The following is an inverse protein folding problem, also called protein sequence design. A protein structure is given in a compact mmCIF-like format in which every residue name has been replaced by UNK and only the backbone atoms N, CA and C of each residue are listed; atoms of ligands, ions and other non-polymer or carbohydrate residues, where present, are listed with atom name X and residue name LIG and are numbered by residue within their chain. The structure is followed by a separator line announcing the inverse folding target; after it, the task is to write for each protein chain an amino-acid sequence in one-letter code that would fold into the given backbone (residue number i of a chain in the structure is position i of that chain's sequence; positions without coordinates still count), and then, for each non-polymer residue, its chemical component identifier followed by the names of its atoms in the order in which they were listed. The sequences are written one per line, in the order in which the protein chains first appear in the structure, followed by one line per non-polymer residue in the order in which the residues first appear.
data_IF_952331585372
#
_entry.id   IF_952331585372
#
_cell.length_a   1.000
_cell.length_b   1.000
_cell.length_c   1.000
_cell.angle_alpha   90.00
_cell.angle_beta   90.00
_cell.angle_gamma   90.00
#
_symmetry.space_group_name_H-M   'P 1'
#
loop_
_entity.id
_entity.type
_entity.pdbx_description
1 polymer ?
#
# COMPACT_ATOMS: atom_id res chain seq x y z
N UNK A 1 27.07 -23.72 13.53
CA UNK A 1 25.51 -24.70 12.96
C UNK A 1 25.03 -24.45 12.18
N UNK A 2 24.52 -24.79 10.95
CA UNK A 2 23.35 -24.54 10.20
C UNK A 2 22.13 -25.03 10.43
N UNK A 3 21.04 -24.60 11.06
CA UNK A 3 19.64 -25.12 11.11
C UNK A 3 18.77 -25.53 10.57
N UNK A 4 17.91 -26.12 9.80
CA UNK A 4 17.12 -26.08 8.63
C UNK A 4 15.89 -25.40 9.24
N UNK A 5 15.10 -24.56 8.64
CA UNK A 5 13.68 -23.89 9.31
C UNK A 5 12.72 -24.63 8.17
N UNK A 6 12.79 -25.34 7.32
CA UNK A 6 11.99 -25.40 6.00
C UNK A 6 11.65 -24.63 5.25
N UNK A 7 10.73 -24.12 4.95
CA UNK A 7 10.09 -23.71 3.31
C UNK A 7 9.27 -22.62 4.10
N UNK A 8 9.94 -21.50 4.25
CA UNK A 8 9.53 -20.26 5.11
C UNK A 8 10.00 -19.15 4.70
N UNK A 9 9.28 -17.75 4.74
CA UNK A 9 9.09 -16.58 4.10
C UNK A 9 10.02 -15.73 4.62
N UNK A 10 11.81 -16.40 5.62
CA UNK A 10 12.34 -15.61 6.63
C UNK A 10 13.60 -14.92 5.24
N UNK A 11 12.45 -13.52 5.20
CA UNK A 11 13.16 -12.54 4.19
C UNK A 11 13.67 -11.55 5.54
N UNK A 12 13.99 -10.86 5.98
CA UNK A 12 14.37 -9.48 7.04
C UNK A 12 15.49 -8.72 6.74
N UNK A 13 14.82 -7.64 7.57
CA UNK A 13 14.12 -7.00 7.40
C UNK A 13 13.14 -6.84 6.16
N UNK A 14 11.99 -5.89 5.89
CA UNK A 14 11.05 -5.70 4.88
C UNK A 14 10.25 -4.98 4.99
N UNK A 15 10.49 -3.45 4.19
CA UNK A 15 9.34 -2.40 4.22
C UNK A 15 8.05 -2.58 4.78
N UNK A 16 7.86 -1.69 5.77
CA UNK A 16 6.14 -1.75 6.10
C UNK A 16 5.67 -0.55 4.63
N UNK A 17 5.04 -1.24 3.68
CA UNK A 17 4.49 -0.34 2.82
C UNK A 17 3.10 0.40 3.55
N UNK A 18 2.99 1.55 3.23
CA UNK A 18 1.44 2.03 3.57
C UNK A 18 0.65 2.41 2.28
N UNK A 19 0.31 1.86 1.57
CA UNK A 19 -0.58 1.99 0.28
C UNK A 19 -1.79 2.39 0.39
N UNK A 20 -2.51 3.75 -0.34
CA UNK A 20 -3.40 4.99 -0.43
C UNK A 20 -3.81 4.46 -1.73
N UNK A 21 -5.02 4.93 -2.05
CA UNK A 21 -5.80 4.80 -3.25
C UNK A 21 -7.18 5.69 -2.10
N UNK A 22 -7.98 6.04 -3.58
CA UNK A 22 -9.50 6.95 -3.27
C UNK A 22 -10.39 5.60 -3.74
N UNK A 23 -11.76 5.82 -3.32
CA UNK A 23 -13.08 4.76 -3.25
C UNK A 23 -13.26 5.50 -4.53
N UNK A 24 -14.37 4.84 -4.98
CA UNK A 24 -15.55 5.40 -5.79
C UNK A 24 -15.94 6.76 -5.42
N UNK A 25 -16.35 6.86 -4.50
CA UNK A 25 -17.21 8.36 -3.79
C UNK A 25 -15.89 9.30 -3.51
N UNK A 26 -14.63 8.75 -4.19
CA UNK A 26 -13.23 9.76 -3.63
C UNK A 26 -12.87 10.15 -1.94
N UNK A 27 -13.45 9.13 -1.32
CA UNK A 27 -12.82 9.00 0.08
C UNK A 27 -11.52 8.19 0.13
N UNK A 28 -10.58 9.16 1.13
CA UNK A 28 -9.48 8.38 0.72
C UNK A 28 -9.22 7.11 1.68
N UNK A 29 -9.03 5.97 1.20
CA UNK A 29 -8.51 4.84 2.13
C UNK A 29 -6.77 4.49 1.88
N UNK A 30 -6.10 4.11 2.97
CA UNK A 30 -5.44 3.03 3.25
C UNK A 30 -4.92 1.61 3.81
N UNK A 31 -4.20 1.10 3.78
CA UNK A 31 -3.47 -0.25 4.08
C UNK A 31 -2.13 -0.32 4.65
N UNK A 32 -1.73 -0.98 5.83
CA UNK A 32 -0.43 -1.79 5.41
C UNK A 32 0.03 -2.61 4.50
N UNK A 33 1.07 -2.96 4.09
CA UNK A 33 1.72 -4.27 3.68
C UNK A 33 3.42 -4.81 3.59
N UNK A 34 3.30 -5.86 4.24
CA UNK A 34 5.00 -6.30 4.35
C UNK A 34 4.92 -6.88 3.27
N UNK A 35 4.36 -7.65 2.45
CA UNK A 35 4.64 -8.37 1.33
C UNK A 35 5.11 -7.42 -0.09
N UNK A 36 5.76 -7.06 -0.56
CA UNK A 36 6.44 -6.04 -1.28
C UNK A 36 7.78 -6.04 -1.62
N UNK A 37 8.37 -5.11 -2.66
CA UNK A 37 9.36 -4.78 -3.12
C UNK A 37 9.79 -4.18 -4.60
N UNK A 38 10.73 -3.80 -4.84
CA UNK A 38 11.11 -3.54 -5.89
C UNK A 38 11.23 -4.72 -6.70
N UNK A 39 10.60 -4.53 -7.94
CA UNK A 39 10.67 -5.62 -8.93
C UNK A 39 11.21 -5.66 -10.52
N UNK A 40 11.70 -3.87 -10.60
CA UNK A 40 12.46 -3.20 -11.65
C UNK A 40 12.86 -2.39 -11.40
N UNK A 41 13.51 -1.52 -12.08
CA UNK A 41 14.20 -0.16 -11.49
C UNK A 41 13.09 1.11 -11.51
N UNK A 42 11.63 0.79 -11.62
CA UNK A 42 10.96 1.53 -11.91
C UNK A 42 9.71 0.99 -11.30
N UNK A 43 9.96 -0.62 -11.40
CA UNK A 43 8.47 -0.81 -10.59
C UNK A 43 8.61 -1.77 -9.55
N UNK A 44 7.10 -1.99 -8.73
CA UNK A 44 7.03 -2.46 -6.72
C UNK A 44 5.81 -3.46 -7.63
N UNK A 45 6.58 -4.75 -7.08
CA UNK A 45 5.41 -5.61 -6.67
C UNK A 45 4.90 -6.17 -5.24
N UNK A 46 3.67 -6.32 -5.38
CA UNK A 46 2.99 -6.72 -4.04
C UNK A 46 2.49 -7.36 -3.89
N UNK A 47 2.11 -8.30 -3.29
CA UNK A 47 1.30 -9.81 -2.51
C UNK A 47 0.44 -9.24 -1.89
N UNK A 48 -1.07 -9.03 -2.35
CA UNK A 48 -1.95 -8.15 -1.40
C UNK A 48 -3.68 -9.36 -1.42
N UNK A 49 -4.45 -8.99 -0.57
CA UNK A 49 -5.62 -10.21 -0.88
C UNK A 49 -6.68 -9.19 -1.39
N UNK A 50 -7.24 -10.15 -2.32
CA UNK A 50 -8.33 -9.42 -3.41
C UNK A 50 -9.30 -8.71 -2.39
N UNK A 51 -9.76 -9.29 -1.05
CA UNK A 51 -10.85 -9.31 -0.53
C UNK A 51 -10.09 -7.39 0.40
N UNK A 52 -9.14 -7.18 0.17
CA UNK A 52 -9.05 -5.60 1.11
C UNK A 52 -9.93 -4.65 0.12
N UNK A 53 -10.24 -3.79 0.63
CA UNK A 53 -10.83 -2.81 0.25
C UNK A 53 -10.07 -1.93 -0.70
N UNK A 54 -8.53 -1.22 -0.25
CA UNK A 54 -7.38 -0.81 -1.00
C UNK A 54 -7.34 -1.44 -2.44
N UNK A 55 -7.41 -2.64 -2.80
CA UNK A 55 -7.19 -3.67 -3.46
C UNK A 55 -8.80 -3.39 -4.72
N UNK A 56 -9.40 -3.24 -4.28
CA UNK A 56 -10.92 -3.31 -4.66
C UNK A 56 -10.56 -2.10 -5.79
N UNK A 57 -10.21 -1.12 -4.40
CA UNK A 57 -9.82 0.50 -5.39
C UNK A 57 -8.56 0.85 -6.43
N UNK A 58 -7.80 0.06 -5.67
CA UNK A 58 -6.84 0.06 -7.25
C UNK A 58 -6.94 -0.47 -8.38
N UNK A 59 -8.01 -1.88 -8.30
CA UNK A 59 -8.55 -2.38 -9.45
C UNK A 59 -9.19 -1.38 -10.01
N UNK A 60 -9.92 -0.80 -9.44
CA UNK A 60 -10.79 0.52 -10.68
C UNK A 60 -10.45 1.81 -10.68
N UNK A 61 -9.18 2.07 -10.05
CA UNK A 61 -9.12 3.00 -9.94
C UNK A 61 -7.54 3.31 -11.18
N UNK A 62 -6.79 2.35 -10.98
CA UNK A 62 -6.10 1.84 -11.72
C UNK A 62 -4.78 2.82 -10.95
N UNK A 63 -5.11 3.18 -9.88
CA UNK A 63 -4.21 4.06 -9.17
C UNK A 63 -3.56 4.51 -8.15
N UNK A 64 -3.00 4.26 -7.22
CA UNK A 64 -2.17 4.36 -5.88
C UNK A 64 -0.95 5.03 -5.52
N UNK A 65 -1.09 5.28 -4.25
CA UNK A 65 0.83 5.59 -3.59
C UNK A 65 1.35 4.86 -2.39
N UNK A 66 2.26 4.68 -2.39
CA UNK A 66 3.19 3.91 -1.84
C UNK A 66 4.34 4.69 -0.82
N UNK A 67 3.57 4.76 0.16
CA UNK A 67 4.49 5.33 1.28
C UNK A 67 5.51 3.71 2.36
N UNK A 68 6.57 4.64 2.60
CA UNK A 68 7.12 3.58 4.10
C UNK A 68 6.57 4.24 5.42
N UNK A 69 6.06 3.07 6.18
CA UNK A 69 6.09 3.54 7.67
C UNK A 69 7.28 3.89 8.42
N UNK A 70 7.10 4.81 9.27
CA UNK A 70 7.99 5.05 10.05
C UNK A 70 7.69 5.08 11.47
N UNK A 71 9.01 5.91 12.38
CA UNK A 71 9.02 5.38 13.59
C UNK A 71 7.65 6.38 14.25
N UNK A 72 7.42 7.49 14.10
CA UNK A 72 7.22 8.57 14.54
C UNK A 72 5.40 8.20 14.05
N UNK A 73 5.13 7.74 13.36
CA UNK A 73 3.84 7.25 12.76
C UNK A 73 3.47 5.81 12.72
N UNK A 74 3.84 5.12 13.78
CA UNK A 74 3.96 3.64 14.23
C UNK A 74 1.97 3.27 14.10
N UNK A 75 1.83 3.79 15.10
CA UNK A 75 0.38 4.08 15.70
C UNK A 75 -0.60 3.78 14.60
N UNK A 76 -0.45 4.76 13.59
CA UNK A 76 -1.32 5.62 12.46
C UNK A 76 -1.00 4.64 11.49
N UNK A 77 0.06 4.01 11.06
CA UNK A 77 0.28 2.98 9.75
C UNK A 77 0.26 1.16 10.27
N UNK A 78 -0.02 1.10 11.50
CA UNK A 78 -0.70 -0.02 12.14
C UNK A 78 -1.83 -0.52 12.23
N UNK A 79 -2.95 0.99 12.71
CA UNK A 79 -4.01 1.15 12.47
C UNK A 79 -5.11 0.92 11.04
N UNK A 80 -4.30 1.47 10.33
CA UNK A 80 -4.79 0.69 8.72
C UNK A 80 -4.65 0.13 8.25
N UNK A 81 -4.09 -1.32 8.97
CA UNK A 81 -3.44 -2.45 8.93
C UNK A 81 -4.64 -3.29 9.45
N UNK A 82 -4.62 -3.19 10.48
CA UNK A 82 -5.46 -3.94 11.22
C UNK A 82 -7.21 -3.35 11.46
N UNK A 83 -7.77 -2.24 10.78
CA UNK A 83 -8.95 -1.72 10.76
C UNK A 83 -9.49 -2.06 8.96
N UNK A 84 -10.34 -2.85 8.78
CA UNK A 84 -10.84 -3.10 7.43
C UNK A 84 -11.56 -1.92 7.16
N UNK A 85 -10.87 -1.30 5.77
CA UNK A 85 -12.01 -0.01 4.94
C UNK A 85 -13.57 -0.63 4.18
N UNK A 86 -13.67 -2.07 4.31
CA UNK A 86 -14.70 -2.51 3.83
C UNK A 86 -15.67 -2.26 4.93
N UNK A 87 -15.24 -1.92 6.15
CA UNK A 87 -16.48 -1.96 8.30
C UNK A 87 -16.36 -0.55 7.97
N UNK A 88 -15.16 0.19 8.65
CA UNK A 88 -14.53 1.35 8.66
C UNK A 88 -14.45 2.32 7.16
N UNK A 89 -15.21 2.73 7.10
CA UNK A 89 -15.00 3.94 5.79
C UNK A 89 -14.33 5.36 5.79
N UNK A 90 -14.25 5.64 6.96
CA UNK A 90 -13.26 6.76 6.91
C UNK A 90 -11.84 6.41 8.01
N UNK A 91 -11.66 5.26 8.07
CA UNK A 91 -10.50 5.01 8.63
C UNK A 91 -9.15 5.78 8.36
N UNK A 92 -8.78 5.92 7.47
CA UNK A 92 -8.01 7.19 7.09
C UNK A 92 -7.47 8.08 7.56
N UNK A 93 -9.05 9.00 7.95
CA UNK A 93 -9.42 10.22 8.95
C UNK A 93 -8.74 9.68 10.23
N UNK A 94 -9.61 8.43 10.62
CA UNK A 94 -9.66 8.21 12.04
C UNK A 94 -8.03 7.37 12.17
N UNK A 95 -6.70 7.19 11.08
CA UNK A 95 -5.57 7.39 12.08
C UNK A 95 -5.10 8.59 12.30
N UNK A 96 -5.35 9.40 11.76
CA UNK A 96 -5.01 10.83 12.03
C UNK A 96 -4.44 11.51 10.99
N UNK A 97 -4.35 10.55 9.26
CA UNK A 97 -3.76 11.01 8.27
C UNK A 97 -4.63 12.23 7.42
N UNK A 98 -4.17 13.10 7.06
CA UNK A 98 -4.24 14.23 5.85
C UNK A 98 -4.29 13.68 4.43
N UNK A 99 -4.75 13.90 3.72
CA UNK A 99 -4.42 13.54 2.27
C UNK A 99 -4.57 14.65 1.38
N UNK A 100 -3.35 14.93 0.50
CA UNK A 100 -3.00 16.25 -0.98
C UNK A 100 -2.98 15.32 -2.11
N UNK A 101 -4.12 15.35 -2.93
CA UNK A 101 -4.28 14.62 -4.22
C UNK A 101 -2.72 14.35 -4.86
N UNK A 102 -2.57 13.53 -5.75
CA UNK A 102 -1.53 13.38 -6.39
C UNK A 102 -1.39 14.49 -7.66
N UNK A 103 -0.94 14.71 -8.09
CA UNK A 103 -0.21 15.29 -9.48
C UNK A 103 -0.40 14.64 -10.76
N UNK A 104 0.22 13.55 -10.65
CA UNK A 104 0.63 12.03 -11.40
C UNK A 104 -0.34 11.44 -11.58
N UNK A 105 -0.94 10.98 -10.50
CA UNK A 105 -1.92 9.57 -10.33
C UNK A 105 -2.83 9.79 -9.65
N UNK A 106 -4.18 9.07 -10.04
CA UNK A 106 -5.45 9.47 -9.22
C UNK A 106 -5.68 9.08 -7.83
N UNK A 107 -4.88 8.99 -7.32
CA UNK A 107 -4.12 8.62 -5.91
C UNK A 107 -4.10 9.93 -4.59
N UNK A 108 -4.24 9.60 -3.53
CA UNK A 108 -4.16 10.57 -2.38
C UNK A 108 -2.39 10.37 -1.64
N UNK A 109 -1.52 11.17 -1.56
CA UNK A 109 -0.53 11.40 -1.05
C UNK A 109 -0.97 11.48 0.50
N UNK A 110 -0.20 10.60 1.54
CA UNK A 110 -0.50 10.59 2.95
C UNK A 110 0.65 11.57 3.57
N UNK A 111 0.15 13.24 4.04
CA UNK A 111 0.84 13.98 4.03
C UNK A 111 1.65 13.70 5.29
N UNK A 112 1.37 12.98 6.25
CA UNK A 112 2.64 12.83 7.49
C UNK A 112 3.62 11.46 7.05
N UNK A 113 3.60 10.92 5.86
CA UNK A 113 4.94 9.86 5.45
C UNK A 113 5.42 10.85 4.71
N UNK A 114 6.97 10.79 4.92
CA UNK A 114 8.21 11.73 4.24
C UNK A 114 7.81 11.41 2.78
N UNK A 115 7.78 10.03 2.30
CA UNK A 115 7.92 9.81 0.90
C UNK A 115 7.07 8.96 0.53
N UNK A 116 6.34 9.35 -0.86
CA UNK A 116 5.42 8.57 -1.37
C UNK A 116 6.25 8.47 -2.72
N UNK A 117 5.95 7.34 -3.09
CA UNK A 117 5.91 6.27 -4.44
C UNK A 117 4.44 6.64 -5.13
N UNK A 118 4.19 7.59 -6.23
CA UNK A 118 2.68 7.35 -7.09
C UNK A 118 2.98 6.34 -8.41
N UNK A 119 1.84 5.64 -8.03
CA UNK A 119 2.25 4.24 -8.94
C UNK A 119 0.96 4.47 -9.73
N UNK A 120 0.86 3.73 -11.14
CA UNK A 120 -0.33 3.02 -12.03
C UNK A 120 0.09 1.64 -11.75
N UNK A 121 -1.53 1.04 -11.78
CA UNK A 121 -1.25 -0.47 -12.13
C UNK A 121 -1.26 -1.16 -13.32
N UNK A 122 -0.16 -1.72 -13.05
CA UNK A 122 0.49 -1.80 -14.62
C UNK A 122 -0.38 -3.33 -14.83
N UNK A 123 -0.30 -4.46 -14.21
CA UNK A 123 -0.83 -6.02 -14.14
C UNK A 123 -1.11 -6.29 -12.68
N UNK A 124 -2.74 -7.32 -12.79
CA UNK A 124 -3.05 -8.25 -11.78
C UNK A 124 -2.95 -9.32 -11.92
N UNK A 125 -2.39 -10.00 -11.14
CA UNK A 125 -2.32 -11.87 -11.18
C UNK A 125 -3.73 -12.04 -10.14
N UNK A 126 -4.73 -12.68 -10.42
CA UNK A 126 -5.64 -12.84 -9.28
C UNK A 126 -5.17 -14.36 -8.81
N UNK A 127 -4.30 -15.58 -9.49
CA UNK A 127 -4.05 -16.62 -8.75
C UNK A 127 -2.70 -16.42 -7.92
N UNK A 128 -2.28 -15.26 -8.03
CA UNK A 128 -0.52 -15.27 -7.67
C UNK A 128 -0.93 -13.58 -6.83
N UNK A 129 -1.74 -13.20 -6.43
CA UNK A 129 -1.89 -12.19 -5.46
C UNK A 129 -1.34 -10.89 -6.10
N UNK A 130 -0.69 -10.78 -6.88
CA UNK A 130 0.39 -9.83 -7.29
C UNK A 130 0.50 -8.50 -8.02
N UNK A 131 0.03 -7.77 -7.83
CA UNK A 131 -0.05 -6.10 -8.20
C UNK A 131 1.11 -5.29 -8.42
N UNK A 132 1.40 -6.03 -10.24
CA UNK A 132 2.83 -4.90 -10.23
C UNK A 132 2.70 -3.54 -10.71
N UNK A 133 3.76 -2.46 -10.66
CA UNK A 133 3.14 -0.84 -11.04
C UNK A 133 4.22 -0.41 -11.05
N UNK A 134 3.53 0.70 -12.54
CA UNK A 134 4.88 1.68 -12.61
C UNK A 134 5.32 2.66 -11.06
N UNK A 135 6.13 2.86 -11.26
CA UNK A 135 6.23 4.61 -10.30
C UNK A 135 6.99 5.56 -10.89
N UNK A 136 6.37 6.49 -10.39
CA UNK A 136 7.38 8.02 -9.90
C UNK A 136 7.16 8.23 -8.94
N UNK A 137 9.04 8.41 -8.20
CA UNK A 137 9.02 8.63 -7.11
C UNK A 137 9.35 10.49 -6.72
N UNK A 138 8.38 11.01 -5.76
CA UNK A 138 8.86 11.94 -5.25
C UNK A 138 9.20 12.20 -3.56
#
# INVERSE_FOLDING_TARGET
MRKNFGAKPLSYPQPVFIIATYGEDGTPDAMNAAWGGISEMNEISMCLSAGHKTVKNILKRRAFTVSMADADHVVACDYVGIVSGNKVTDKFAKAGFHATKSDFVDAPLIDELAVAIECKLKDYDPDTWIPVSYTHLR
#
